data_IF_111416412408
#
_entry.id   IF_111416412408
#
_cell.length_a   1.000
_cell.length_b   1.000
_cell.length_c   1.000
_cell.angle_alpha   90.00
_cell.angle_beta   90.00
_cell.angle_gamma   90.00
#
_symmetry.space_group_name_H-M   'P 1'
#
loop_
_entity.id
_entity.type
_entity.pdbx_description
1 polymer ?
#
# COMPACT_ATOMS: atom_id res chain seq x y z
N UNK A 1 -29.19 -20.72 -9.22
CA UNK A 1 -29.25 -19.50 -8.59
C UNK A 1 -28.03 -18.32 -8.74
N UNK A 2 -27.90 -17.29 -9.77
CA UNK A 2 -27.14 -16.47 -10.04
C UNK A 2 -26.81 -15.41 -8.99
N UNK A 3 -25.74 -15.49 -8.24
CA UNK A 3 -25.59 -14.87 -6.89
C UNK A 3 -24.99 -13.39 -8.21
N UNK A 4 -26.51 -12.20 -8.42
CA UNK A 4 -26.14 -10.77 -8.49
C UNK A 4 -25.30 -10.45 -7.41
N UNK A 5 -23.93 -10.21 -8.07
CA UNK A 5 -23.27 -9.22 -6.99
C UNK A 5 -23.74 -7.30 -6.70
N UNK A 6 -23.96 -7.41 -5.83
CA UNK A 6 -24.49 -5.81 -5.66
C UNK A 6 -24.01 -5.10 -5.82
N UNK A 7 -24.08 -4.18 -7.21
CA UNK A 7 -23.55 -2.78 -7.19
C UNK A 7 -23.19 -2.00 -5.88
N UNK A 8 -23.90 -2.05 -4.80
CA UNK A 8 -23.37 -1.62 -3.50
C UNK A 8 -21.93 -1.96 -2.51
N UNK A 9 -21.67 -2.73 -2.84
CA UNK A 9 -19.87 -3.00 -2.32
C UNK A 9 -18.88 -2.31 -3.14
N UNK A 10 -19.23 -1.52 -4.82
CA UNK A 10 -18.64 -1.04 -5.83
C UNK A 10 -18.28 0.38 -5.23
N UNK A 11 -19.56 1.01 -4.31
CA UNK A 11 -19.91 2.15 -3.75
C UNK A 11 -18.79 2.83 -2.75
N UNK A 12 -18.46 1.74 -1.93
CA UNK A 12 -17.84 1.97 -0.70
C UNK A 12 -16.32 2.06 -0.33
N UNK A 13 -15.99 2.98 0.73
CA UNK A 13 -14.78 3.47 0.87
C UNK A 13 -13.87 2.70 0.88
N UNK A 14 -12.10 2.58 0.91
CA UNK A 14 -11.51 1.41 1.24
C UNK A 14 -11.65 1.25 2.40
N UNK A 15 -11.83 1.91 3.42
CA UNK A 15 -11.88 1.99 5.13
C UNK A 15 -13.39 0.81 5.24
N UNK A 16 -14.26 1.46 4.82
CA UNK A 16 -15.90 1.18 4.57
C UNK A 16 -15.50 -0.37 4.17
N UNK A 17 -14.86 -0.87 3.25
CA UNK A 17 -14.29 -2.17 2.65
C UNK A 17 -13.73 -2.88 3.60
N UNK A 18 -12.96 -2.61 4.44
CA UNK A 18 -11.92 -3.22 4.84
C UNK A 18 -12.17 -3.11 6.33
N UNK A 19 -13.19 -2.37 6.96
CA UNK A 19 -13.44 -2.11 8.21
C UNK A 19 -13.34 -3.00 9.98
N UNK A 20 -13.24 -4.60 9.35
CA UNK A 20 -13.34 -5.40 10.21
C UNK A 20 -11.56 -5.84 9.85
N UNK A 21 -10.59 -5.55 9.23
CA UNK A 21 -9.15 -5.72 8.69
C UNK A 21 -8.65 -5.42 9.95
N UNK A 22 -7.70 -5.80 10.37
CA UNK A 22 -6.57 -5.08 11.95
C UNK A 22 -5.72 -3.89 11.21
N UNK A 23 -5.42 -2.81 11.93
CA UNK A 23 -4.58 -2.03 11.03
C UNK A 23 -3.63 -1.83 12.73
N UNK A 24 -2.43 -1.35 12.47
CA UNK A 24 -1.43 -1.00 12.75
C UNK A 24 -2.21 0.28 13.91
N UNK A 25 -1.63 0.54 15.20
CA UNK A 25 -1.93 1.80 15.57
C UNK A 25 -1.17 3.00 15.39
N UNK A 26 0.12 3.04 15.02
CA UNK A 26 1.23 3.93 14.61
C UNK A 26 0.69 4.63 13.24
N UNK A 27 0.31 5.99 12.92
CA UNK A 27 -0.05 6.38 11.73
C UNK A 27 1.38 7.35 11.71
N UNK A 28 2.56 6.97 10.55
CA UNK A 28 3.55 7.54 10.43
C UNK A 28 3.81 8.57 9.51
N UNK A 29 4.24 9.75 9.35
CA UNK A 29 4.46 10.80 8.29
C UNK A 29 6.02 10.08 7.43
N UNK A 30 5.15 9.74 6.19
CA UNK A 30 6.05 9.55 5.15
C UNK A 30 6.30 10.74 4.06
N UNK A 31 7.60 10.71 3.46
CA UNK A 31 7.60 11.84 2.19
C UNK A 31 7.72 11.17 1.09
N UNK A 32 6.99 11.42 -0.13
CA UNK A 32 7.01 11.34 -1.74
C UNK A 32 8.53 11.10 -2.71
N UNK A 33 9.16 10.73 -1.99
CA UNK A 33 10.63 10.82 -2.73
C UNK A 33 10.61 10.83 -4.36
N UNK A 34 10.03 9.49 -4.74
CA UNK A 34 10.16 9.07 -6.42
C UNK A 34 8.80 8.79 -6.84
N UNK A 35 8.37 8.85 -8.37
CA UNK A 35 7.18 8.52 -8.74
C UNK A 35 7.67 8.00 -10.45
N UNK A 36 7.50 6.85 -10.51
CA UNK A 36 7.53 6.06 -12.11
C UNK A 36 6.62 5.37 -12.09
N UNK A 37 6.21 5.87 -13.63
CA UNK A 37 5.41 5.76 -14.38
C UNK A 37 5.61 4.27 -14.63
N UNK A 38 4.22 3.28 -14.84
CA UNK A 38 4.60 1.69 -15.41
C UNK A 38 4.25 1.41 -16.52
N UNK A 39 3.08 2.26 -16.88
CA UNK A 39 2.26 2.45 -17.92
C UNK A 39 1.22 3.50 -17.81
N UNK A 40 0.27 4.33 -18.95
CA UNK A 40 -0.54 5.33 -18.69
C UNK A 40 -1.60 4.68 -17.39
N UNK A 41 -1.93 4.30 -16.98
CA UNK A 41 -2.78 3.84 -16.04
C UNK A 41 -2.02 3.18 -14.59
N UNK A 42 -0.99 2.91 -14.71
CA UNK A 42 -0.14 2.85 -13.39
C UNK A 42 0.96 3.01 -12.86
N UNK A 43 1.03 4.33 -11.90
CA UNK A 43 2.57 4.18 -11.27
C UNK A 43 2.79 3.74 -10.17
N UNK A 44 4.17 3.94 -10.15
CA UNK A 44 4.99 3.49 -8.66
C UNK A 44 5.43 4.61 -8.21
N UNK A 45 5.37 4.73 -6.14
CA UNK A 45 5.60 5.35 -5.68
C UNK A 45 6.54 5.04 -4.75
N UNK A 46 7.71 5.65 -4.05
CA UNK A 46 8.56 5.32 -3.59
C UNK A 46 8.47 6.44 -2.24
N UNK A 47 7.77 6.24 -1.22
CA UNK A 47 7.55 7.03 0.28
C UNK A 47 9.17 6.83 0.99
N UNK A 48 9.75 7.57 1.13
CA UNK A 48 10.99 7.76 2.17
C UNK A 48 10.50 7.77 3.29
N UNK A 49 10.95 6.84 4.46
CA UNK A 49 10.48 6.86 5.96
C UNK A 49 11.52 8.14 6.62
N UNK A 50 11.16 8.44 7.67
CA UNK A 50 12.04 9.36 8.27
C UNK A 50 13.23 8.66 8.98
N UNK A 51 14.46 9.35 8.82
CA UNK A 51 15.41 8.67 9.64
C UNK A 51 15.41 7.71 10.80
N UNK A 52 14.57 8.12 11.62
CA UNK A 52 14.31 7.09 13.35
C UNK A 52 12.79 6.40 12.84
N UNK A 53 12.13 6.47 11.78
CA UNK A 53 11.18 5.95 11.81
C UNK A 53 11.10 4.37 11.51
N UNK A 54 10.80 3.79 11.59
CA UNK A 54 10.63 2.04 11.16
C UNK A 54 9.04 1.52 11.22
N UNK A 55 9.03 0.70 10.13
CA UNK A 55 7.65 0.76 9.93
C UNK A 55 7.44 -1.14 9.59
N UNK A 56 6.87 -1.40 10.59
CA UNK A 56 6.97 -3.30 10.38
C UNK A 56 5.80 -3.61 9.60
N UNK A 57 6.22 -4.74 8.41
CA UNK A 57 4.75 -5.46 8.15
C UNK A 57 5.26 -6.02 7.48
N UNK A 58 4.02 -7.30 6.69
CA UNK A 58 4.38 -8.61 6.31
C UNK A 58 3.77 -8.33 4.69
N UNK A 59 4.45 -9.43 4.38
CA UNK A 59 4.25 -9.53 2.60
C UNK A 59 2.42 -9.93 2.78
N UNK A 60 1.86 -9.06 1.70
CA UNK A 60 0.58 -9.12 1.24
C UNK A 60 -0.61 -8.18 2.36
N UNK A 61 -0.04 -7.03 3.01
CA UNK A 61 -0.34 -6.48 3.48
C UNK A 61 -0.61 -4.81 3.07
N UNK A 62 -1.83 -4.18 3.16
CA UNK A 62 -1.19 -2.73 2.15
C UNK A 62 -1.19 -1.70 3.64
N UNK A 63 -1.01 -0.59 3.00
CA UNK A 63 -1.32 0.69 3.40
C UNK A 63 -2.44 1.28 3.19
N UNK A 64 -3.24 2.34 3.98
CA UNK A 64 -3.61 2.78 4.55
C UNK A 64 -3.30 4.38 4.41
N UNK A 65 -3.42 5.05 2.85
CA UNK A 65 -2.66 6.38 3.34
C UNK A 65 -3.40 7.54 3.14
N UNK A 66 -3.04 8.46 3.86
CA UNK A 66 -3.65 9.76 4.30
C UNK A 66 -3.32 10.72 3.44
N UNK A 67 -3.48 11.84 2.72
CA UNK A 67 -3.26 12.34 1.35
C UNK A 67 -3.78 13.99 2.11
N UNK A 68 -3.14 15.14 1.88
CA UNK A 68 -3.53 16.31 2.85
C UNK A 68 -4.71 16.87 1.58
N UNK A 69 -6.00 17.28 2.66
CA UNK A 69 -6.99 17.95 2.30
C UNK A 69 -7.87 16.80 1.94
N UNK A 70 -8.02 15.53 1.93
CA UNK A 70 -8.55 14.07 1.84
C UNK A 70 -8.85 13.63 3.25
N UNK A 71 -9.76 13.46 3.55
CA UNK A 71 -10.29 13.05 5.03
C UNK A 71 -10.35 11.47 4.95
N UNK A 72 -10.96 10.76 4.19
CA UNK A 72 -10.58 9.31 3.39
C UNK A 72 -9.47 8.66 3.73
N UNK A 73 -8.77 7.39 4.08
CA UNK A 73 -7.55 6.66 3.79
C UNK A 73 -7.42 6.25 1.99
N UNK A 74 -6.88 6.12 1.33
CA UNK A 74 -6.64 4.94 0.06
C UNK A 74 -5.74 3.82 0.47
N UNK A 75 -6.43 2.73 0.35
CA UNK A 75 -5.46 1.70 0.36
C UNK A 75 -5.37 0.78 -0.52
N UNK A 76 -3.77 0.87 -0.49
CA UNK A 76 -2.50 0.54 -1.63
C UNK A 76 -2.00 -0.94 -1.51
N UNK A 77 -1.78 -1.84 -1.83
CA UNK A 77 -0.86 -3.27 -1.44
C UNK A 77 0.60 -2.58 -1.83
N UNK A 78 1.52 -2.57 -1.11
CA UNK A 78 2.89 -2.44 -0.91
C UNK A 78 3.46 -3.56 -2.64
N UNK A 79 4.45 -2.82 -2.54
CA UNK A 79 5.16 -3.36 -2.98
C UNK A 79 7.19 -3.75 -3.20
N UNK A 80 6.72 -2.63 -2.08
CA UNK A 80 8.56 -3.36 -1.12
C UNK A 80 8.85 -4.40 -0.67
N UNK A 81 9.78 -5.16 -0.15
CA UNK A 81 9.88 -5.93 1.04
C UNK A 81 9.83 -5.01 2.33
N UNK A 82 9.62 -5.62 3.20
CA UNK A 82 9.94 -5.57 4.90
C UNK A 82 10.63 -4.96 4.68
N UNK A 83 12.00 -5.82 4.56
CA UNK A 83 13.06 -5.47 4.92
C UNK A 83 14.14 -4.08 3.88
N UNK A 84 13.20 -3.51 2.85
CA UNK A 84 13.01 -2.49 2.51
C UNK A 84 12.82 -1.02 3.64
N UNK A 85 11.88 -1.60 4.06
CA UNK A 85 11.82 -0.62 5.43
C UNK A 85 12.15 -0.13 6.45
N UNK A 86 13.79 -1.30 6.88
CA UNK A 86 14.36 -1.04 7.75
C UNK A 86 15.89 -0.38 7.42
N UNK A 87 16.22 0.15 8.69
CA UNK A 87 17.65 0.54 8.25
C UNK A 87 19.00 -0.57 8.15
N UNK A 88 19.31 -0.15 7.40
CA UNK A 88 20.76 -1.09 7.20
C UNK A 88 22.20 -0.90 7.25
N UNK A 89 23.30 -1.69 7.34
CA UNK A 89 24.57 -0.95 7.62
C UNK A 89 25.01 -0.19 6.17
N UNK A 90 24.16 -0.31 5.31
CA UNK A 90 24.64 0.54 3.97
C UNK A 90 24.66 1.93 3.91
N UNK A 91 25.12 2.77 3.96
CA UNK A 91 25.09 4.08 4.24
C UNK A 91 23.85 4.82 2.88
N UNK A 92 24.04 4.68 1.93
CA UNK A 92 23.27 4.79 0.50
C UNK A 92 21.86 4.27 0.52
N UNK A 93 21.52 3.30 1.70
CA UNK A 93 20.47 2.54 2.07
C UNK A 93 19.50 3.86 2.71
N UNK A 94 18.58 3.71 2.35
CA UNK A 94 17.33 5.12 2.92
C UNK A 94 16.15 4.11 2.77
N UNK A 95 15.42 3.28 4.08
CA UNK A 95 14.47 2.95 4.25
C UNK A 95 13.78 3.71 3.56
N UNK A 96 12.87 3.00 2.76
CA UNK A 96 11.40 3.11 1.89
C UNK A 96 10.03 2.33 2.18
N UNK A 97 8.95 2.47 1.66
CA UNK A 97 7.99 1.95 1.57
C UNK A 97 7.67 1.99 -0.11
N UNK A 98 7.29 1.01 -0.92
CA UNK A 98 7.21 1.14 -2.10
C UNK A 98 5.20 1.11 -2.40
N UNK A 99 4.45 1.17 -3.01
CA UNK A 99 3.39 1.08 -3.84
C UNK A 99 3.44 1.32 -5.04
N UNK A 100 2.36 0.82 -5.95
CA UNK A 100 1.89 1.38 -7.09
C UNK A 100 0.32 1.54 -7.40
N UNK A 101 -0.16 2.66 -7.45
CA UNK A 101 -1.11 3.23 -7.67
C UNK A 101 -1.84 3.32 -9.30
N UNK A 102 -3.22 2.37 -9.45
CA UNK A 102 -4.00 2.46 -11.02
C UNK A 102 -4.82 4.06 -10.67
N UNK A 103 -5.00 4.48 -12.00
CA UNK A 103 -4.87 5.80 -12.00
C UNK A 103 -6.68 5.40 -12.10
N UNK A 104 -7.25 6.12 -10.97
CA UNK A 104 -8.75 5.81 -10.34
C UNK A 104 -9.08 7.06 -10.13
N UNK A 105 -9.21 8.37 -10.81
CA UNK A 105 -10.63 9.31 -10.41
C UNK A 105 -11.45 9.45 -9.63
N UNK A 106 -12.39 8.36 -9.32
CA UNK A 106 -13.38 8.23 -8.24
C UNK A 106 -12.69 7.71 -7.09
N UNK A 107 -11.56 7.83 -6.89
CA UNK A 107 -10.70 7.24 -5.50
C UNK A 107 -10.31 8.63 -5.09
N UNK A 108 -10.37 9.55 -3.95
CA UNK A 108 -9.49 11.17 -3.88
C UNK A 108 -8.38 10.36 -3.72
N UNK A 109 -7.70 9.72 -2.52
CA UNK A 109 -6.61 9.61 -2.09
C UNK A 109 -5.93 9.20 -3.57
N UNK A 110 -6.42 8.11 -4.75
CA UNK A 110 -5.72 7.85 -5.74
C UNK A 110 -5.21 9.29 -6.76
N UNK A 111 -6.33 9.54 -6.96
CA UNK A 111 -6.27 10.71 -7.89
C UNK A 111 -5.67 11.84 -7.61
N UNK A 112 -5.35 11.89 -5.96
CA UNK A 112 -4.65 12.72 -5.65
C UNK A 112 -2.61 12.88 -5.99
N UNK A 113 -2.87 11.27 -6.13
CA UNK A 113 -0.98 10.67 -6.15
C UNK A 113 -1.23 10.58 -7.27
N UNK A 114 -2.05 10.45 -7.90
CA UNK A 114 -2.28 10.85 -10.04
C UNK A 114 -2.11 11.91 -10.21
N UNK A 115 -1.76 13.41 -9.33
CA UNK A 115 -0.91 14.52 -10.03
C UNK A 115 0.36 14.54 -10.71
N UNK A 116 0.23 16.09 -10.93
CA UNK A 116 1.63 15.97 -11.79
C UNK A 116 2.49 15.87 -11.01
N UNK A 117 4.23 14.98 -11.40
CA UNK A 117 4.82 14.52 -10.38
C UNK A 117 5.54 15.65 -9.76
N UNK A 118 5.65 16.82 -9.88
CA UNK A 118 6.20 18.14 -9.69
C UNK A 118 5.52 18.71 -8.31
N UNK A 119 4.22 18.44 -8.35
CA UNK A 119 3.23 19.21 -7.65
C UNK A 119 3.05 18.06 -6.62
N UNK A 120 3.81 16.68 -6.67
CA UNK A 120 3.51 15.76 -4.66
C UNK A 120 4.87 15.31 -4.39
N UNK A 121 5.89 15.62 -5.47
CA UNK A 121 7.20 14.48 -4.99
C UNK A 121 7.48 15.92 -3.96
N UNK A 122 8.23 15.13 -2.48
CA UNK A 122 8.71 16.22 -1.77
C UNK A 122 7.26 16.43 -0.30
N UNK A 123 6.10 15.83 -1.23
CA UNK A 123 4.86 16.44 0.11
C UNK A 123 5.08 15.33 1.14
N UNK A 124 4.50 15.43 1.97
CA UNK A 124 4.29 14.65 3.31
C UNK A 124 3.06 14.00 2.82
N UNK A 125 3.10 12.64 3.41
CA UNK A 125 1.64 12.14 3.53
C UNK A 125 1.69 11.33 4.66
N UNK A 126 0.79 10.83 5.33
CA UNK A 126 0.47 9.90 6.16
C UNK A 126 0.45 8.39 6.29
N UNK A 127 0.87 7.49 6.52
CA UNK A 127 0.66 5.64 6.28
C UNK A 127 -0.07 4.97 7.57
N UNK A 128 -0.57 4.33 6.97
CA UNK A 128 0.12 2.91 8.35
C UNK A 128 -0.87 1.74 7.81
N UNK A 129 -0.12 0.47 8.46
CA UNK A 129 -0.25 -0.57 7.58
C UNK A 129 -1.67 -1.11 8.25
N UNK A 130 -2.29 -1.93 7.34
CA UNK A 130 -3.34 -2.46 7.74
C UNK A 130 -3.51 -4.40 6.73
N UNK A 131 -4.25 -4.87 7.51
CA UNK A 131 -5.07 -5.99 6.48
C UNK A 131 -4.17 -7.34 7.20
N UNK A 132 -4.82 -8.08 7.01
CA UNK A 132 -4.61 -9.76 7.64
C UNK A 132 -4.04 -11.27 6.79
N UNK A 133 -4.12 -10.66 5.54
CA UNK A 133 -3.48 -11.49 4.18
C UNK A 133 -2.00 -11.28 4.23
N UNK A 134 -1.52 -12.49 5.06
CA UNK A 134 -0.05 -12.01 5.13
C UNK A 134 0.27 -13.45 4.49
N UNK A 135 1.66 -13.42 4.04
CA UNK A 135 2.47 -14.22 3.34
C UNK A 135 3.89 -14.49 4.39
N UNK A 136 4.13 -15.19 5.40
CA UNK A 136 3.39 -16.82 5.15
C UNK A 136 1.86 -16.43 5.86
N UNK A 137 1.50 -17.48 5.91
CA UNK A 137 -0.30 -17.47 6.88
C UNK A 137 -0.02 -17.52 8.00
N UNK A 138 -0.25 -17.15 9.47
CA UNK A 138 -0.40 -17.56 10.33
C UNK A 138 -1.19 -18.76 10.94
N UNK A 139 -0.90 -19.41 11.63
CA UNK A 139 -1.08 -21.22 12.22
C UNK A 139 -1.31 -21.46 11.24
N UNK A 140 0.27 -21.84 10.74
CA UNK A 140 0.37 -22.79 9.46
C UNK A 140 1.67 -23.39 9.73
N UNK A 141 2.21 -24.81 9.35
CA UNK A 141 3.49 -24.78 10.04
C UNK A 141 3.85 -25.03 7.87
N UNK A 142 4.77 -23.59 8.18
CA UNK A 142 5.20 -23.75 6.70
C UNK A 142 6.71 -24.66 6.61
N UNK A 143 6.94 -25.64 7.24
CA UNK A 143 7.82 -27.04 7.01
C UNK A 143 7.18 -27.77 6.13
N UNK A 144 5.54 -27.61 6.10
CA UNK A 144 4.64 -28.66 5.46
C UNK A 144 4.23 -28.46 4.55
N UNK A 145 4.77 -26.85 3.88
CA UNK A 145 4.06 -26.10 2.51
C UNK A 145 5.56 -26.54 1.45
N UNK A 146 4.70 -27.89 0.29
CA UNK A 146 5.82 -28.08 -0.69
C UNK A 146 5.98 -27.20 -1.63
N UNK A 147 4.30 -25.94 -1.81
CA UNK A 147 3.82 -25.65 -3.30
C UNK A 147 3.33 -24.70 -2.38
N UNK A 148 3.33 -22.92 -3.06
CA UNK A 148 2.44 -21.57 -2.94
C UNK A 148 2.30 -21.40 -4.33
N UNK A 149 1.13 -21.31 -4.77
CA UNK A 149 0.54 -20.98 -6.20
C UNK A 149 -0.06 -19.27 -5.34
N UNK A 150 0.35 -18.62 -6.61
CA UNK A 150 -0.17 -16.81 -6.42
C UNK A 150 -0.72 -16.76 -7.90
N UNK A 151 -2.23 -16.63 -7.15
CA UNK A 151 -2.58 -16.10 -8.47
C UNK A 151 -2.97 -14.81 -8.44
N UNK A 152 -2.59 -13.41 -9.66
CA UNK A 152 -2.44 -12.44 -9.57
C UNK A 152 -3.21 -11.76 -10.98
N UNK A 153 -3.85 -10.27 -10.89
CA UNK A 153 -4.32 -9.68 -12.50
C UNK A 153 -3.96 -8.23 -11.62
N UNK A 154 -3.85 -7.88 -13.03
CA UNK A 154 -3.78 -5.95 -12.71
C UNK A 154 -2.51 -5.54 -11.60
N UNK A 155 -2.82 -4.32 -10.96
CA UNK A 155 -2.59 -4.36 -9.91
C UNK A 155 -2.02 -4.98 -8.68
N UNK A 156 -3.06 -6.08 -9.25
CA UNK A 156 -2.89 -7.34 -7.50
C UNK A 156 -1.53 -8.17 -7.88
N UNK A 157 -0.53 -8.33 -9.02
CA UNK A 157 0.53 -9.23 -8.80
C UNK A 157 1.77 -8.94 -8.29
N UNK A 158 1.83 -7.53 -6.88
CA UNK A 158 2.62 -7.25 -6.65
C UNK A 158 3.06 -7.57 -5.13
#
# INVERSE_FOLDING_TARGET
MVQTRSKAKASLSHEERTATEPRDEGLYPVTIETVTPVNDRIKTFKFALQEQDTINFQPGQWLDVHVPGIEQAGGFTLTSTPSQAQPRPDPEHKPFLELAVKKSPDNPPAAWLWQSPEEIIGKEVRVRVGGSFVWPPPNIDYATIKRAVFIAGGVGIK
#
